data_IF_300062723374
#
_entry.id   IF_300062723374
#
_cell.length_a   1.000
_cell.length_b   1.000
_cell.length_c   1.000
_cell.angle_alpha   90.00
_cell.angle_beta   90.00
_cell.angle_gamma   90.00
#
_symmetry.space_group_name_H-M   'P 1'
#
loop_
_entity.id
_entity.type
_entity.pdbx_description
1 polymer ?
#
# COMPACT_ATOMS: atom_id res chain seq x y z
N UNK A 1 40.36 -31.51 31.03
CA UNK A 1 39.72 -32.59 32.49
C UNK A 1 38.17 -33.11 31.45
N UNK A 2 38.32 -34.15 30.90
CA UNK A 2 38.70 -35.66 30.91
C UNK A 2 37.52 -36.48 32.30
N UNK A 3 36.38 -36.92 31.79
CA UNK A 3 35.49 -37.75 32.30
C UNK A 3 34.71 -38.57 32.07
N UNK A 4 35.37 -39.79 31.13
CA UNK A 4 34.94 -40.66 30.68
C UNK A 4 34.41 -41.99 31.36
N UNK A 5 33.03 -42.72 31.47
CA UNK A 5 32.77 -43.65 31.90
C UNK A 5 31.43 -44.34 31.54
N UNK A 6 31.96 -45.35 30.27
CA UNK A 6 31.73 -47.22 30.68
C UNK A 6 30.71 -47.42 30.65
N UNK A 7 30.59 -48.48 29.57
CA UNK A 7 29.78 -50.09 29.19
C UNK A 7 29.50 -50.70 30.04
N UNK A 8 28.20 -51.15 30.53
CA UNK A 8 28.55 -52.89 30.92
C UNK A 8 26.92 -53.57 29.76
N UNK A 9 27.58 -54.71 29.40
CA UNK A 9 27.05 -55.87 28.45
C UNK A 9 26.81 -56.67 29.05
N UNK A 10 25.47 -57.38 29.20
CA UNK A 10 25.48 -58.76 29.88
C UNK A 10 24.71 -59.46 28.65
N UNK A 11 25.36 -60.57 28.45
CA UNK A 11 24.59 -61.90 27.49
C UNK A 11 24.50 -62.60 28.78
N UNK A 12 23.31 -63.18 28.87
CA UNK A 12 23.41 -64.91 29.33
C UNK A 12 22.54 -65.80 27.82
N UNK A 13 22.91 -66.59 27.93
CA UNK A 13 22.89 -68.06 27.26
C UNK A 13 22.17 -69.09 28.18
N UNK A 14 21.38 -69.72 27.83
CA UNK A 14 20.57 -71.10 27.92
C UNK A 14 19.59 -72.04 27.01
N UNK A 15 19.43 -72.46 26.69
CA UNK A 15 20.05 -74.06 25.95
C UNK A 15 18.32 -74.53 26.52
N UNK A 16 18.21 -75.75 25.74
CA UNK A 16 17.69 -76.63 25.22
C UNK A 16 16.50 -77.37 25.97
N UNK A 17 15.64 -77.76 25.96
CA UNK A 17 15.57 -79.18 25.47
C UNK A 17 14.39 -79.42 24.00
N UNK A 18 14.83 -80.48 23.06
CA UNK A 18 13.51 -81.03 22.23
C UNK A 18 13.20 -81.98 23.23
N UNK A 19 11.69 -82.59 22.56
CA UNK A 19 11.22 -83.83 22.13
C UNK A 19 10.08 -83.59 21.61
N UNK A 20 9.54 -84.83 20.61
CA UNK A 20 9.02 -84.68 19.90
C UNK A 20 8.13 -85.79 20.41
N UNK A 21 6.90 -85.26 19.94
CA UNK A 21 5.23 -86.17 20.03
C UNK A 21 4.47 -86.47 18.67
N UNK A 22 4.60 -87.38 17.92
CA UNK A 22 4.02 -87.68 16.75
C UNK A 22 2.52 -87.78 17.13
N UNK A 23 1.90 -87.61 17.03
CA UNK A 23 0.42 -88.36 16.58
C UNK A 23 -0.50 -88.00 15.60
N UNK A 24 -0.19 -89.03 15.01
CA UNK A 24 -1.52 -89.22 13.63
C UNK A 24 -2.85 -89.36 13.72
N UNK A 25 -3.30 -88.57 13.06
CA UNK A 25 -4.80 -88.30 13.08
C UNK A 25 -5.82 -87.33 12.16
N UNK A 26 -6.04 -88.19 11.15
CA UNK A 26 -7.53 -88.33 10.39
C UNK A 26 -7.79 -86.46 9.73
N UNK A 27 -7.50 -87.05 8.08
CA UNK A 27 -7.69 -86.23 7.05
C UNK A 27 -9.39 -85.96 6.92
N UNK A 28 -9.72 -84.77 7.22
CA UNK A 28 -11.14 -84.43 6.64
C UNK A 28 -10.95 -83.54 5.65
N UNK A 29 -11.61 -83.39 4.63
CA UNK A 29 -11.48 -82.25 3.44
C UNK A 29 -12.50 -81.43 3.43
N UNK A 30 -12.03 -80.18 4.13
CA UNK A 30 -12.55 -78.73 4.10
C UNK A 30 -11.95 -77.92 2.58
N UNK A 31 -13.46 -77.98 2.22
CA UNK A 31 -13.36 -76.64 1.27
C UNK A 31 -11.94 -75.73 1.17
N UNK A 32 -11.20 -75.67 0.13
CA UNK A 32 -10.46 -74.23 0.21
C UNK A 32 -10.62 -72.92 -0.30
N UNK A 33 -11.00 -72.71 0.88
CA UNK A 33 -11.57 -70.89 0.44
C UNK A 33 -10.94 -69.99 0.37
N UNK A 34 -10.48 -69.95 -1.03
CA UNK A 34 -10.09 -68.55 -1.35
C UNK A 34 -9.71 -67.43 -0.29
N UNK A 35 -8.12 -67.18 0.08
CA UNK A 35 -8.11 -65.94 1.45
C UNK A 35 -8.38 -64.80 0.37
N UNK A 36 -7.96 -64.67 -1.23
CA UNK A 36 -8.02 -63.27 -1.81
C UNK A 36 -9.45 -62.94 -1.60
N UNK A 37 -10.67 -63.15 -1.07
CA UNK A 37 -12.29 -62.51 -1.43
C UNK A 37 -12.84 -61.58 -0.10
N UNK A 38 -11.82 -61.07 1.05
CA UNK A 38 -12.34 -60.85 2.12
C UNK A 38 -11.29 -59.76 2.42
N UNK A 39 -10.88 -58.88 1.43
CA UNK A 39 -10.06 -57.44 2.14
C UNK A 39 -11.68 -56.38 1.78
N UNK A 40 -12.58 -56.20 1.82
CA UNK A 40 -13.31 -55.39 1.16
C UNK A 40 -12.84 -54.26 2.23
N UNK A 41 -11.66 -53.48 1.86
CA UNK A 41 -11.43 -52.13 2.51
C UNK A 41 -12.78 -51.28 2.76
N UNK A 42 -13.60 -51.62 3.72
CA UNK A 42 -14.26 -50.65 3.79
C UNK A 42 -13.76 -49.33 4.03
N UNK A 43 -13.80 -48.81 3.20
CA UNK A 43 -13.17 -47.04 3.40
C UNK A 43 -13.92 -46.42 3.92
N UNK A 44 -13.84 -46.56 5.26
CA UNK A 44 -14.56 -45.79 6.85
C UNK A 44 -14.20 -44.19 6.51
N UNK A 45 -14.98 -43.40 5.73
CA UNK A 45 -14.36 -41.74 5.64
C UNK A 45 -15.33 -41.31 6.57
N UNK A 46 -14.33 -40.48 7.31
CA UNK A 46 -14.87 -39.85 8.62
C UNK A 46 -15.54 -38.69 8.07
N UNK A 47 -16.56 -38.60 8.56
CA UNK A 47 -17.55 -37.47 8.22
C UNK A 47 -18.24 -36.83 9.31
N UNK A 48 -18.19 -35.44 9.87
CA UNK A 48 -18.65 -34.95 11.23
C UNK A 48 -19.50 -33.63 10.18
N UNK A 49 -20.76 -33.56 11.00
CA UNK A 49 -21.74 -32.87 10.58
C UNK A 49 -21.57 -31.64 11.72
N UNK A 50 -22.10 -30.59 11.34
CA UNK A 50 -21.90 -29.14 12.13
C UNK A 50 -21.11 -29.43 13.03
N UNK A 51 -19.86 -29.44 13.09
CA UNK A 51 -19.15 -29.86 13.94
C UNK A 51 -18.06 -28.46 13.45
N UNK A 52 -17.09 -28.02 15.24
CA UNK A 52 -16.00 -27.41 15.50
C UNK A 52 -14.66 -28.16 15.60
N UNK A 53 -13.75 -27.48 14.82
CA UNK A 53 -12.59 -27.52 15.01
C UNK A 53 -11.49 -26.48 15.39
N UNK A 54 -11.02 -26.99 16.76
CA UNK A 54 -10.46 -25.80 17.24
C UNK A 54 -8.44 -26.28 17.38
N UNK A 55 -7.63 -25.17 17.25
CA UNK A 55 -6.01 -25.83 17.38
C UNK A 55 -5.79 -24.68 18.06
N UNK A 56 -4.98 -24.51 19.33
CA UNK A 56 -4.43 -23.59 19.46
C UNK A 56 -2.37 -23.50 19.47
N UNK A 57 -1.93 -22.15 19.07
CA UNK A 57 -1.03 -21.52 19.37
C UNK A 57 -0.31 -21.23 20.17
N UNK A 58 0.62 -22.51 21.11
CA UNK A 58 1.39 -21.58 22.46
C UNK A 58 1.89 -20.52 22.23
N UNK A 59 2.77 -20.29 20.97
CA UNK A 59 3.95 -19.29 20.75
C UNK A 59 3.17 -18.05 20.83
N UNK A 60 2.02 -17.67 20.24
CA UNK A 60 1.74 -16.80 19.56
C UNK A 60 0.74 -16.34 20.55
N UNK A 61 -0.04 -17.58 21.38
CA UNK A 61 -1.32 -17.32 22.01
C UNK A 61 -2.49 -17.21 22.17
N UNK A 62 -2.62 -17.53 20.41
CA UNK A 62 -3.74 -17.57 19.82
C UNK A 62 -4.53 -18.97 19.42
N UNK A 63 -5.53 -18.76 19.48
CA UNK A 63 -6.38 -20.03 19.25
C UNK A 63 -7.66 -19.38 18.19
N UNK A 64 -7.35 -20.46 16.86
CA UNK A 64 -8.16 -21.04 15.97
C UNK A 64 -9.45 -21.98 16.21
N UNK A 65 -11.18 -20.97 15.55
CA UNK A 65 -11.81 -22.19 16.14
C UNK A 65 -12.55 -21.88 14.30
N UNK A 66 -12.66 -23.55 13.69
CA UNK A 66 -13.57 -23.52 12.47
C UNK A 66 -14.51 -23.90 12.81
N UNK A 67 -16.09 -23.68 12.03
CA UNK A 67 -17.28 -24.36 12.39
C UNK A 67 -17.62 -24.89 10.96
N UNK A 68 -18.13 -25.98 10.99
CA UNK A 68 -18.48 -26.19 9.44
C UNK A 68 -20.01 -27.07 9.25
N UNK A 69 -20.72 -27.40 8.35
CA UNK A 69 -21.76 -27.38 7.94
C UNK A 69 -21.33 -29.41 8.03
N UNK A 70 -20.62 -29.60 7.20
CA UNK A 70 -20.04 -31.29 6.73
C UNK A 70 -18.85 -30.89 7.15
N UNK A 71 -17.79 -32.02 7.45
CA UNK A 71 -16.20 -32.00 7.94
C UNK A 71 -16.42 -33.80 6.99
N UNK A 72 -15.41 -33.85 6.35
CA UNK A 72 -15.07 -35.04 5.42
C UNK A 72 -13.19 -35.28 5.46
N UNK A 73 -12.76 -36.22 6.30
CA UNK A 73 -11.99 -36.75 6.43
C UNK A 73 -10.90 -37.58 5.52
N UNK A 74 -9.80 -37.25 4.39
CA UNK A 74 -9.34 -38.37 3.82
C UNK A 74 -8.94 -39.43 4.69
N UNK A 75 -8.66 -40.72 4.32
CA UNK A 75 -8.41 -42.02 4.60
C UNK A 75 -7.13 -42.45 5.83
N UNK A 76 -6.24 -40.81 5.79
CA UNK A 76 -4.97 -41.05 6.41
C UNK A 76 -5.39 -39.95 7.25
N UNK A 77 -6.69 -38.79 6.97
CA UNK A 77 -6.91 -38.05 8.28
C UNK A 77 -5.89 -36.85 8.43
N UNK A 78 -4.93 -36.83 7.21
CA UNK A 78 -4.22 -35.24 7.11
C UNK A 78 -4.89 -34.05 6.23
N UNK A 79 -6.13 -34.42 6.03
CA UNK A 79 -6.92 -33.49 4.85
C UNK A 79 -8.33 -33.70 5.49
N UNK A 80 -8.86 -32.19 6.20
CA UNK A 80 -9.86 -32.31 5.95
C UNK A 80 -10.62 -31.60 5.20
N UNK A 81 -11.76 -32.20 4.43
CA UNK A 81 -13.13 -30.85 3.55
C UNK A 81 -14.25 -30.59 4.57
N UNK A 82 -14.15 -28.92 3.87
CA UNK A 82 -15.23 -28.06 4.91
C UNK A 82 -16.20 -27.75 4.17
N UNK A 83 -17.46 -27.93 4.38
CA UNK A 83 -18.76 -27.14 3.35
C UNK A 83 -19.09 -26.02 4.47
N UNK A 84 -19.46 -25.15 3.83
CA UNK A 84 -20.04 -23.66 4.88
C UNK A 84 -19.31 -23.06 5.91
N UNK A 85 -18.13 -22.67 5.93
CA UNK A 85 -17.07 -22.46 6.75
C UNK A 85 -17.39 -21.13 7.46
N UNK A 86 -17.49 -21.17 8.86
CA UNK A 86 -17.07 -20.31 9.40
C UNK A 86 -15.97 -20.20 10.52
N UNK A 87 -14.75 -19.39 10.48
CA UNK A 87 -13.64 -19.40 11.13
C UNK A 87 -13.44 -18.04 12.15
N UNK A 88 -13.07 -18.41 13.55
CA UNK A 88 -12.40 -17.25 14.00
C UNK A 88 -11.24 -17.63 15.10
N UNK A 89 -10.22 -16.51 15.14
CA UNK A 89 -9.16 -16.42 15.39
C UNK A 89 -9.04 -15.42 16.70
N UNK A 90 -8.56 -16.06 18.05
CA UNK A 90 -8.49 -15.52 18.59
C UNK A 90 -6.80 -15.08 19.36
N UNK A 91 -6.85 -13.81 20.06
CA UNK A 91 -5.68 -13.39 20.58
C UNK A 91 -5.89 -13.04 21.93
N UNK A 92 -5.36 -13.95 23.25
CA UNK A 92 -6.03 -13.68 24.65
C UNK A 92 -7.51 -13.30 24.90
N UNK A 93 -8.30 -14.42 24.01
CA UNK A 93 -9.63 -14.46 24.28
C UNK A 93 -10.63 -13.50 23.33
N UNK A 94 -9.92 -12.40 22.87
CA UNK A 94 -10.20 -11.31 21.38
C UNK A 94 -10.58 -12.10 20.22
N UNK A 95 -11.36 -11.85 19.46
CA UNK A 95 -11.55 -11.94 18.00
C UNK A 95 -10.76 -11.12 17.73
N UNK A 96 -9.90 -11.73 16.53
CA UNK A 96 -8.54 -10.72 16.05
C UNK A 96 -9.18 -10.82 14.11
N UNK A 97 -9.89 -12.34 14.21
CA UNK A 97 -10.00 -12.33 12.58
C UNK A 97 -11.60 -12.90 12.48
N UNK A 98 -12.48 -12.57 11.69
CA UNK A 98 -13.67 -13.63 11.87
C UNK A 98 -13.57 -13.71 9.94
N UNK A 99 -13.48 -14.95 9.38
CA UNK A 99 -13.66 -15.49 8.41
C UNK A 99 -14.86 -16.72 8.13
N UNK A 100 -15.62 -16.22 6.38
CA UNK A 100 -16.34 -17.17 6.16
C UNK A 100 -16.13 -17.37 4.47
N UNK A 101 -16.22 -19.08 3.75
CA UNK A 101 -16.37 -19.65 2.88
C UNK A 101 -17.54 -20.26 2.50
N UNK A 102 -17.75 -20.32 1.47
CA UNK A 102 -18.51 -21.67 0.65
C UNK A 102 -18.27 -23.01 1.05
N UNK A 103 -16.66 -23.15 0.62
CA UNK A 103 -16.05 -24.61 0.75
C UNK A 103 -14.34 -24.03 1.39
N UNK A 104 -13.79 -25.25 2.01
CA UNK A 104 -12.76 -25.23 2.67
C UNK A 104 -11.93 -26.58 2.41
N UNK A 105 -10.76 -26.25 3.07
CA UNK A 105 -9.65 -27.65 3.13
C UNK A 105 -8.61 -27.52 4.26
N UNK A 106 -8.79 -28.06 5.11
CA UNK A 106 -7.57 -27.80 6.02
C UNK A 106 -6.17 -28.89 5.64
N UNK A 107 -5.47 -28.50 5.70
CA UNK A 107 -4.37 -29.61 5.63
C UNK A 107 -3.21 -29.38 6.64
N UNK A 108 -2.04 -30.44 6.15
CA UNK A 108 -1.14 -30.08 7.62
C UNK A 108 -1.31 -29.49 8.88
N UNK A 109 -1.89 -30.64 9.32
CA UNK A 109 -2.25 -30.65 10.64
C UNK A 109 -3.09 -29.67 11.27
N UNK A 110 -4.05 -28.36 10.27
CA UNK A 110 -4.18 -26.86 10.59
C UNK A 110 -3.53 -26.08 10.64
N UNK A 111 -2.17 -26.32 9.72
CA UNK A 111 -1.26 -25.04 9.88
C UNK A 111 -1.71 -24.70 8.21
N UNK A 112 -2.35 -24.98 7.48
CA UNK A 112 -2.89 -24.64 5.81
C UNK A 112 -4.22 -24.60 5.70
N UNK A 113 -5.11 -23.79 6.04
CA UNK A 113 -7.05 -23.55 5.45
C UNK A 113 -6.96 -22.58 4.38
N UNK A 114 -7.36 -23.53 2.83
CA UNK A 114 -7.43 -23.60 2.30
C UNK A 114 -9.09 -22.71 2.02
N UNK A 115 -9.48 -22.14 1.90
CA UNK A 115 -10.87 -21.41 1.52
C UNK A 115 -11.51 -20.51 0.43
N UNK A 116 -12.55 -21.21 -0.46
CA UNK A 116 -12.81 -20.78 -1.42
C UNK A 116 -14.35 -20.63 -1.40
N UNK A 117 -14.62 -20.08 -2.79
CA UNK A 117 -16.14 -19.84 -3.35
C UNK A 117 -16.12 -17.67 -2.72
N UNK A 118 -17.25 -17.19 -2.22
CA UNK A 118 -17.05 -15.61 -1.83
C UNK A 118 -16.38 -16.19 -0.45
N UNK A 119 -15.36 -15.54 -0.38
CA UNK A 119 -14.54 -15.70 0.97
C UNK A 119 -14.65 -14.07 1.62
N UNK A 120 -14.89 -13.78 2.94
CA UNK A 120 -15.07 -12.57 3.29
C UNK A 120 -14.25 -12.80 4.61
N UNK A 121 -13.11 -12.21 5.27
CA UNK A 121 -12.24 -11.82 6.30
C UNK A 121 -13.10 -10.65 7.06
N UNK A 122 -13.02 -10.31 7.56
CA UNK A 122 -13.07 -9.08 8.72
C UNK A 122 -12.28 -8.79 9.91
N UNK A 123 -11.59 -8.13 10.46
CA UNK A 123 -10.61 -7.99 11.12
C UNK A 123 -11.76 -6.99 12.12
N UNK A 124 -12.46 -7.40 13.41
CA UNK A 124 -12.96 -6.23 13.98
C UNK A 124 -12.36 -5.04 15.19
N UNK A 125 -11.09 -5.56 14.74
CA UNK A 125 -9.72 -4.53 15.33
C UNK A 125 -10.17 -2.89 15.34
N UNK A 126 -9.89 -3.18 13.97
CA UNK A 126 -9.98 -1.95 12.93
C UNK A 126 -11.10 -1.85 11.92
N UNK A 127 -11.85 -2.60 12.10
CA UNK A 127 -12.86 -2.93 10.96
C UNK A 127 -13.01 -2.93 9.29
N UNK A 128 -11.55 -3.69 9.27
CA UNK A 128 -11.23 -3.83 7.74
C UNK A 128 -12.03 -5.36 7.77
N UNK A 129 -12.90 -5.31 6.30
CA UNK A 129 -13.34 -6.20 5.52
C UNK A 129 -12.40 -6.57 4.50
N UNK A 130 -12.27 -7.86 3.96
CA UNK A 130 -11.81 -8.19 2.67
C UNK A 130 -12.66 -9.49 1.87
N UNK A 131 -13.27 -9.18 0.80
CA UNK A 131 -13.63 -9.80 0.13
C UNK A 131 -12.49 -10.86 -0.81
N UNK A 132 -12.57 -12.03 -1.41
CA UNK A 132 -11.99 -12.56 -2.60
C UNK A 132 -12.54 -13.83 -2.74
N UNK A 133 -11.72 -14.62 -3.87
CA UNK A 133 -12.78 -15.87 -4.05
C UNK A 133 -11.60 -16.79 -3.67
N UNK A 134 -10.43 -16.80 -3.24
CA UNK A 134 -9.91 -17.93 -2.78
C UNK A 134 -8.88 -17.23 -1.53
N UNK A 135 -8.77 -17.39 -0.34
CA UNK A 135 -8.12 -17.51 0.64
C UNK A 135 -7.09 -18.47 1.52
N UNK A 136 -6.18 -18.25 1.44
CA UNK A 136 -5.24 -18.95 2.06
C UNK A 136 -4.91 -18.81 3.63
N UNK A 137 -5.28 -18.94 4.71
CA UNK A 137 -4.83 -18.56 5.68
C UNK A 137 -3.84 -19.71 6.57
N UNK A 138 -3.11 -19.08 7.04
CA UNK A 138 -2.13 -19.83 8.19
C UNK A 138 -2.08 -19.12 9.23
N UNK A 139 -2.56 -19.89 10.25
CA UNK A 139 -2.69 -19.42 11.37
C UNK A 139 -1.55 -19.03 12.53
N UNK A 140 -0.72 -19.98 12.03
CA UNK A 140 0.14 -20.48 12.78
C UNK A 140 1.79 -19.28 12.27
N UNK A 141 1.19 -18.33 11.27
CA UNK A 141 2.03 -17.61 10.56
C UNK A 141 1.42 -15.56 10.92
N UNK A 142 0.20 -15.96 11.29
CA UNK A 142 -0.27 -14.80 11.38
C UNK A 142 -0.92 -14.32 9.62
N UNK A 143 -1.15 -14.71 9.02
CA UNK A 143 -1.05 -14.62 7.76
C UNK A 143 -2.41 -15.33 6.78
N UNK A 144 -2.90 -13.86 5.79
CA UNK A 144 -3.68 -14.72 5.30
C UNK A 144 -2.97 -14.07 3.86
N UNK A 145 -3.30 -14.98 3.00
CA UNK A 145 -2.93 -14.80 1.15
C UNK A 145 -4.09 -14.51 0.51
N UNK A 146 -4.40 -13.64 0.28
CA UNK A 146 -5.55 -13.37 -0.60
C UNK A 146 -4.80 -13.49 -2.34
N UNK A 147 -5.65 -14.28 -2.69
CA UNK A 147 -5.11 -14.44 -4.34
C UNK A 147 -5.77 -14.27 -5.10
N UNK A 148 -6.98 -13.84 -5.30
CA UNK A 148 -8.04 -13.44 -6.69
C UNK A 148 -8.76 -12.36 -5.87
N UNK A 149 -8.99 -11.22 -6.56
CA UNK A 149 -10.16 -10.26 -6.76
C UNK A 149 -10.15 -9.76 -5.27
N UNK A 150 -8.87 -9.53 -4.47
CA UNK A 150 -8.81 -8.32 -3.80
C UNK A 150 -9.91 -7.36 -3.58
N UNK A 151 -10.84 -7.31 -2.88
CA UNK A 151 -11.95 -6.36 -2.59
C UNK A 151 -11.70 -5.85 -1.07
N UNK A 152 -11.37 -4.64 -0.42
CA UNK A 152 -11.08 -4.45 0.62
C UNK A 152 -11.89 -2.98 1.16
N UNK A 153 -12.02 -3.35 2.37
CA UNK A 153 -12.70 -2.05 2.94
C UNK A 153 -12.96 -1.97 4.12
N UNK A 154 -12.29 -0.80 4.51
CA UNK A 154 -11.86 0.07 5.78
C UNK A 154 -13.41 1.88 5.89
N UNK A 155 -13.08 2.04 6.95
CA UNK A 155 -13.93 3.09 7.46
C UNK A 155 -13.44 3.95 6.66
N UNK A 156 -12.21 4.45 6.68
CA UNK A 156 -11.40 5.25 5.96
C UNK A 156 -11.45 5.29 4.21
N UNK A 157 -11.12 4.16 3.90
CA UNK A 157 -10.25 3.64 2.52
C UNK A 157 -11.15 2.33 1.76
N UNK A 158 -11.16 2.35 0.68
CA UNK A 158 -11.89 1.63 -0.17
C UNK A 158 -10.72 0.97 -0.87
N UNK A 159 -10.15 -0.47 -1.18
CA UNK A 159 -9.14 -1.03 -2.21
C UNK A 159 -9.44 -2.04 -3.09
N UNK A 160 -8.96 -1.95 -4.28
CA UNK A 160 -9.04 -3.27 -5.47
C UNK A 160 -8.15 -3.80 -5.50
N UNK A 161 -7.51 -4.96 -5.68
CA UNK A 161 -6.16 -5.70 -6.13
C UNK A 161 -6.30 -7.31 -6.44
N UNK A 162 -5.06 -7.21 -7.46
CA UNK A 162 -5.08 -8.36 -7.76
C UNK A 162 -4.80 -9.59 -7.06
N UNK A 163 -4.14 -9.45 -6.05
CA UNK A 163 -3.79 -10.16 -4.90
C UNK A 163 -2.84 -9.73 -3.92
N UNK A 164 -2.87 -10.11 -2.64
CA UNK A 164 -2.67 -9.26 -1.42
C UNK A 164 -2.09 -10.64 0.10
N UNK A 165 -1.60 -9.73 0.77
CA UNK A 165 -1.17 -10.56 2.09
C UNK A 165 -1.54 -9.71 3.56
N UNK A 166 -2.21 -10.27 4.21
CA UNK A 166 -2.65 -9.77 5.55
C UNK A 166 -2.07 -10.69 6.55
N UNK A 167 -1.36 -9.24 7.32
CA UNK A 167 -0.80 -9.96 8.47
C UNK A 167 -1.19 -9.45 9.34
N UNK A 168 -2.03 -10.44 10.47
CA UNK A 168 -2.99 -10.60 11.00
C UNK A 168 -2.88 -9.91 12.73
N UNK A 169 -1.21 -10.19 13.24
CA UNK A 169 -0.91 -9.87 14.29
C UNK A 169 -0.40 -8.34 14.10
N UNK A 170 0.60 -7.67 13.44
CA UNK A 170 0.58 -6.57 13.14
C UNK A 170 0.12 -5.80 11.99
N UNK A 171 -1.57 -6.15 11.84
CA UNK A 171 -2.67 -5.57 10.83
C UNK A 171 -1.98 -5.01 9.56
N UNK A 172 -0.51 -5.44 8.79
CA UNK A 172 -0.26 -4.91 7.93
C UNK A 172 -0.68 -5.39 6.57
N UNK A 173 -0.95 -4.69 5.38
CA UNK A 173 -1.65 -5.19 4.28
C UNK A 173 -0.77 -4.80 3.08
N UNK A 174 -0.47 -6.05 2.10
CA UNK A 174 0.26 -5.91 1.28
C UNK A 174 -0.20 -5.99 -0.05
N UNK A 175 -0.24 -5.02 -0.72
CA UNK A 175 -1.34 -5.68 -1.80
C UNK A 175 -0.67 -5.47 -3.57
N UNK A 176 -0.86 -6.04 -4.65
CA UNK A 176 -0.09 -5.96 -5.84
C UNK A 176 -1.09 -6.58 -6.96
N UNK A 177 -1.11 -5.97 -8.13
CA UNK A 177 -1.44 -6.36 -9.36
C UNK A 177 -2.74 -5.41 -9.43
N UNK A 178 -2.58 -4.04 -10.22
CA UNK A 178 -3.36 -2.86 -9.99
C UNK A 178 -3.96 -2.78 -9.15
N UNK A 179 -3.44 -1.96 -8.77
CA UNK A 179 -3.89 -1.63 -6.89
C UNK A 179 -4.58 -0.33 -7.05
N UNK A 180 -6.13 -0.28 -6.74
CA UNK A 180 -6.17 1.08 -6.79
C UNK A 180 -7.57 1.59 -5.21
N UNK A 181 -6.72 2.44 -4.63
CA UNK A 181 -7.17 2.61 -3.33
C UNK A 181 -7.86 4.19 -3.52
N UNK A 182 -8.85 4.05 -3.15
CA UNK A 182 -10.13 5.30 -2.71
C UNK A 182 -10.27 5.68 -1.36
N UNK A 183 -9.95 6.98 -1.22
CA UNK A 183 -10.66 7.61 -0.02
C UNK A 183 -12.03 8.37 -0.67
N UNK A 184 -12.96 8.57 0.39
CA UNK A 184 -14.02 9.35 0.58
C UNK A 184 -13.87 11.10 1.26
N UNK A 185 -13.17 11.37 1.65
CA UNK A 185 -12.81 12.29 2.30
C UNK A 185 -11.24 12.32 2.73
N UNK A 186 -10.71 13.48 2.18
CA UNK A 186 -11.37 14.23 0.60
C UNK A 186 -11.20 12.89 -0.36
N UNK A 187 -11.90 13.46 -1.27
CA UNK A 187 -11.98 12.56 -2.57
C UNK A 187 -11.09 12.17 -3.37
N UNK A 188 -10.11 11.22 -2.95
CA UNK A 188 -8.45 10.78 -2.97
C UNK A 188 -8.66 9.12 -4.11
N UNK A 189 -8.05 9.05 -5.34
CA UNK A 189 -7.81 8.10 -5.72
C UNK A 189 -6.10 7.63 -5.55
N UNK A 190 -5.33 6.60 -5.37
CA UNK A 190 -4.47 6.24 -5.53
C UNK A 190 -4.45 4.99 -6.44
N UNK A 191 -3.18 4.93 -7.41
CA UNK A 191 -3.26 3.80 -8.37
C UNK A 191 -1.89 3.91 -8.12
N UNK A 192 -1.27 2.34 -8.20
CA UNK A 192 0.13 1.67 -8.00
C UNK A 192 0.17 0.17 -8.43
N UNK A 193 1.21 -0.07 -8.85
CA UNK A 193 1.31 -1.79 -9.01
C UNK A 193 1.36 -2.47 -7.53
N UNK A 194 1.78 -1.65 -6.97
CA UNK A 194 2.01 -2.25 -5.08
C UNK A 194 2.21 -1.21 -4.42
N UNK A 195 0.77 -1.59 -3.44
CA UNK A 195 0.81 -0.59 -1.91
C UNK A 195 0.95 -1.36 -0.75
N UNK A 196 1.42 -1.38 0.57
CA UNK A 196 1.76 -1.41 1.65
C UNK A 196 1.30 -0.75 2.96
N UNK A 197 0.15 -1.18 3.38
CA UNK A 197 -0.50 -0.34 4.40
C UNK A 197 -0.42 -0.87 5.86
N UNK A 198 0.08 0.21 6.61
CA UNK A 198 0.31 -0.70 8.01
C UNK A 198 -1.02 0.31 8.98
N UNK A 199 -2.24 -0.11 9.04
CA UNK A 199 -3.01 0.08 9.46
C UNK A 199 -3.42 1.12 10.99
N UNK A 200 -2.69 0.59 12.09
CA UNK A 200 -1.92 1.18 13.08
C UNK A 200 -1.55 2.39 12.86
N UNK A 201 -0.53 2.33 12.35
CA UNK A 201 0.10 4.13 11.67
C UNK A 201 -0.70 4.85 10.85
N UNK A 202 -1.78 4.22 10.54
CA UNK A 202 -2.27 4.93 9.36
C UNK A 202 -1.49 4.96 7.65
N UNK A 203 -0.40 4.43 7.48
CA UNK A 203 0.28 4.83 6.83
C UNK A 203 0.52 4.12 5.52
N UNK A 204 0.46 4.47 4.27
CA UNK A 204 0.55 3.51 2.54
C UNK A 204 1.92 4.14 2.60
N UNK A 205 2.64 2.74 1.77
CA UNK A 205 3.72 3.35 0.67
C UNK A 205 3.82 2.45 -0.62
N UNK A 206 3.45 3.56 -1.58
CA UNK A 206 3.92 2.78 -2.82
C UNK A 206 5.44 2.59 -2.77
N UNK A 207 5.78 1.36 -2.98
CA UNK A 207 7.72 1.60 -3.65
C UNK A 207 8.08 1.62 -4.81
N UNK A 208 6.68 2.02 -5.68
CA UNK A 208 7.49 1.79 -7.09
C UNK A 208 5.91 3.13 -7.57
N UNK A 209 6.06 3.09 -8.91
CA UNK A 209 5.28 4.39 -9.63
C UNK A 209 3.44 4.38 -9.37
N UNK A 210 3.71 5.46 -8.72
CA UNK A 210 2.38 5.84 -8.39
C UNK A 210 1.49 6.79 -9.15
N UNK A 211 0.56 7.05 -9.58
CA UNK A 211 -0.62 8.24 -9.60
C UNK A 211 -1.91 8.61 -8.40
N UNK A 212 -2.13 9.74 -8.46
CA UNK A 212 -2.92 10.52 -7.27
C UNK A 212 -3.43 11.01 -8.17
N UNK A 213 -4.89 11.22 -7.60
CA UNK A 213 -5.84 11.51 -8.51
C UNK A 213 -6.94 12.06 -7.44
N UNK A 214 -6.85 13.63 -7.31
CA UNK A 214 -7.90 14.29 -6.38
C UNK A 214 -9.21 14.52 -7.16
N UNK A 215 -10.12 14.45 -6.73
CA UNK A 215 -11.76 15.03 -7.45
C UNK A 215 -12.58 15.86 -6.42
N UNK A 216 -13.53 16.57 -7.07
CA UNK A 216 -14.22 17.44 -6.62
C UNK A 216 -15.38 16.84 -6.20
N UNK A 217 -16.60 17.80 -5.33
CA UNK A 217 -17.80 16.71 -5.29
C UNK A 217 -19.09 16.33 -6.31
N UNK A 218 -18.22 17.06 -7.64
CA UNK A 218 -18.83 16.81 -8.89
C UNK A 218 -18.37 15.42 -9.52
N UNK A 219 -17.36 14.93 -8.95
CA UNK A 219 -16.37 13.69 -9.23
C UNK A 219 -15.16 14.54 -10.43
N UNK A 220 -15.32 15.84 -10.36
CA UNK A 220 -14.30 15.97 -11.48
C UNK A 220 -12.97 15.92 -10.96
N UNK A 221 -11.80 15.65 -11.81
CA UNK A 221 -10.14 15.04 -11.43
C UNK A 221 -10.16 17.20 -11.57
N UNK A 222 -9.46 17.90 -10.09
CA UNK A 222 -9.32 18.78 -9.68
C UNK A 222 -7.36 18.65 -9.36
N UNK A 223 -6.80 17.83 -9.66
CA UNK A 223 -4.98 17.58 -9.26
C UNK A 223 -4.99 15.98 -9.63
N UNK A 224 -3.98 16.28 -10.31
CA UNK A 224 -3.45 14.78 -10.99
C UNK A 224 -2.03 14.87 -10.66
N UNK A 225 -1.42 14.06 -9.93
CA UNK A 225 0.07 14.36 -9.70
C UNK A 225 0.64 12.29 -9.73
N UNK A 226 1.61 12.60 -10.48
CA UNK A 226 2.72 11.46 -10.57
C UNK A 226 4.35 11.31 -10.16
N UNK A 227 4.49 9.91 -9.31
CA UNK A 227 5.54 9.94 -8.99
C UNK A 227 6.44 8.36 -8.90
N UNK A 228 7.91 8.40 -9.14
CA UNK A 228 8.01 6.89 -9.16
C UNK A 228 8.11 6.10 -7.37
N UNK A 229 8.17 7.17 -6.48
CA UNK A 229 7.39 6.71 -5.41
C UNK A 229 6.66 7.29 -3.85
N UNK A 230 5.70 7.23 -3.34
CA UNK A 230 4.66 8.21 -2.36
C UNK A 230 4.77 6.80 -1.17
N UNK A 231 4.60 8.38 -0.32
CA UNK A 231 4.54 7.60 1.29
C UNK A 231 2.87 8.72 1.62
N UNK A 232 2.18 8.13 2.26
CA UNK A 232 1.11 8.67 2.71
C UNK A 232 0.84 8.43 4.43
N UNK A 233 0.80 9.68 4.89
CA UNK A 233 0.29 9.69 6.21
C UNK A 233 -1.26 9.98 6.17
N UNK A 234 -2.35 9.36 6.32
CA UNK A 234 -4.17 9.44 5.99
C UNK A 234 -4.21 10.25 7.49
N UNK A 235 -3.48 9.94 8.59
CA UNK A 235 -4.39 10.81 10.21
C UNK A 235 -3.66 12.45 9.82
N UNK A 236 -3.03 12.29 8.97
CA UNK A 236 -2.25 14.07 8.56
C UNK A 236 -2.41 14.63 7.43
N UNK A 237 -3.04 13.92 6.61
CA UNK A 237 -3.90 14.15 4.96
C UNK A 237 -2.52 14.70 4.39
N UNK A 238 -1.11 13.89 4.59
CA UNK A 238 0.08 13.63 4.07
C UNK A 238 0.39 13.27 2.98
N UNK A 239 0.63 13.83 1.57
CA UNK A 239 1.68 12.55 0.53
C UNK A 239 3.15 13.25 0.45
N UNK A 240 4.16 12.50 1.05
CA UNK A 240 5.60 12.62 0.22
C UNK A 240 5.83 12.24 -0.79
N UNK A 241 6.54 12.60 -1.56
CA UNK A 241 6.69 11.86 -3.24
C UNK A 241 8.01 11.95 -3.52
N UNK A 242 8.58 11.30 -4.09
CA UNK A 242 10.10 10.89 -4.45
C UNK A 242 10.77 10.64 -5.99
N UNK A 243 10.90 11.02 -6.67
CA UNK A 243 11.60 11.28 -7.65
C UNK A 243 10.40 11.05 -9.00
N UNK A 244 10.90 11.93 -10.32
CA UNK A 244 9.60 12.26 -11.51
C UNK A 244 8.63 12.57 -11.16
N UNK A 245 8.59 14.07 -9.82
CA UNK A 245 7.20 13.87 -9.70
C UNK A 245 6.71 14.90 -10.93
N UNK A 246 5.42 15.13 -11.17
CA UNK A 246 4.60 15.84 -11.46
C UNK A 246 3.15 16.13 -11.33
N UNK A 247 3.27 17.42 -10.54
CA UNK A 247 1.27 17.57 -9.96
C UNK A 247 0.80 18.78 -11.30
N UNK A 248 -0.61 18.16 -12.22
CA UNK A 248 -1.62 19.14 -12.37
C UNK A 248 -2.63 19.31 -12.09
N UNK A 249 -2.92 20.94 -11.61
CA UNK A 249 -3.59 21.70 -10.67
C UNK A 249 -4.44 21.93 -11.91
N UNK A 250 -5.89 21.68 -12.45
CA UNK A 250 -6.81 22.35 -12.90
C UNK A 250 -7.48 23.90 -12.62
N UNK A 251 -7.07 24.13 -10.71
CA UNK A 251 -7.72 25.05 -10.51
C UNK A 251 -6.72 25.65 -8.94
N UNK A 252 -5.56 26.54 -9.42
CA UNK A 252 -5.07 27.30 -11.00
C UNK A 252 -4.80 26.11 -11.30
N UNK A 253 -4.80 26.50 -13.01
CA UNK A 253 -4.32 25.77 -14.00
C UNK A 253 -2.62 25.50 -14.01
N UNK A 254 -2.42 24.63 -13.71
CA UNK A 254 -0.95 24.68 -13.16
C UNK A 254 -0.60 23.59 -13.52
N UNK A 255 1.00 23.25 -13.97
CA UNK A 255 1.69 22.01 -13.73
C UNK A 255 2.70 22.60 -13.22
N UNK A 256 3.46 21.27 -12.15
CA UNK A 256 4.67 21.34 -11.36
C UNK A 256 5.12 20.14 -11.57
N UNK A 257 6.98 20.34 -11.98
CA UNK A 257 7.81 19.83 -11.76
C UNK A 257 8.72 19.35 -10.68
N UNK A 258 9.25 18.48 -9.87
CA UNK A 258 10.30 18.41 -9.10
C UNK A 258 10.56 16.76 -8.75
N UNK A 259 11.96 16.79 -7.92
CA UNK A 259 12.51 15.65 -7.21
C UNK A 259 11.61 15.21 -6.18
N UNK A 260 11.33 16.32 -5.21
CA UNK A 260 10.81 16.05 -3.92
C UNK A 260 9.75 16.62 -4.05
N UNK A 261 8.25 16.10 -3.04
CA UNK A 261 7.22 16.98 -2.82
C UNK A 261 6.54 16.80 -1.50
N UNK A 262 6.47 17.49 -0.47
CA UNK A 262 5.35 17.39 -0.01
C UNK A 262 4.09 18.12 0.33
N UNK A 263 3.17 16.90 -0.18
CA UNK A 263 1.78 17.52 -0.74
C UNK A 263 0.67 17.77 0.59
N UNK A 264 0.39 18.22 1.40
CA UNK A 264 -0.80 18.04 2.15
C UNK A 264 -2.06 18.04 1.21
N UNK A 265 -2.72 17.03 0.52
CA UNK A 265 -3.84 17.05 -0.03
C UNK A 265 -5.42 17.42 0.55
N UNK A 266 -5.70 17.75 1.98
CA UNK A 266 -6.24 18.20 2.90
C UNK A 266 -6.48 20.10 2.29
N UNK A 267 -5.79 20.57 2.67
CA UNK A 267 -4.85 21.53 2.77
C UNK A 267 -4.81 22.68 0.95
N UNK A 268 -4.61 21.59 0.47
CA UNK A 268 -3.90 21.89 -0.89
C UNK A 268 -2.83 22.55 -0.78
N UNK A 269 -1.91 22.22 -0.25
CA UNK A 269 -0.34 22.44 0.07
C UNK A 269 1.10 21.73 -0.47
N UNK A 270 1.28 22.30 -1.36
CA UNK A 270 2.82 21.58 -1.63
C UNK A 270 3.49 22.23 -1.66
N UNK A 271 5.06 21.77 -0.63
CA UNK A 271 6.29 22.25 -0.87
C UNK A 271 7.14 21.53 -0.75
N UNK A 272 7.67 22.10 -1.89
CA UNK A 272 9.34 21.37 -1.88
C UNK A 272 10.71 22.30 -1.55
N UNK A 273 12.25 21.37 -1.09
CA UNK A 273 13.62 22.02 -0.59
C UNK A 273 14.60 21.86 -1.97
N UNK A 274 13.96 20.80 -3.10
CA UNK A 274 14.53 20.70 -4.17
C UNK A 274 14.11 21.83 -5.70
N UNK A 275 14.97 21.79 -6.52
CA UNK A 275 14.60 22.47 -7.63
C UNK A 275 13.33 22.21 -7.82
N UNK A 276 12.42 23.28 -8.57
CA UNK A 276 11.08 23.06 -8.83
C UNK A 276 11.04 24.08 -10.07
N UNK A 277 9.86 23.57 -11.20
CA UNK A 277 9.51 24.30 -12.28
C UNK A 277 7.68 24.39 -12.33
N UNK A 278 7.23 25.49 -12.28
CA UNK A 278 5.84 26.06 -12.25
C UNK A 278 5.45 26.48 -14.15
N UNK A 279 4.43 25.59 -14.41
CA UNK A 279 4.52 26.50 -15.28
C UNK A 279 2.52 26.45 -15.55
N UNK A 280 2.44 27.65 -15.72
CA UNK A 280 0.63 28.31 -16.16
C UNK A 280 0.69 28.23 -17.68
N UNK A 281 -0.09 27.04 -18.52
CA UNK A 281 -0.05 26.76 -19.31
C UNK A 281 -0.96 28.14 -20.33
N UNK A 282 -2.24 28.41 -19.42
CA UNK A 282 -3.01 29.23 -20.29
C UNK A 282 -2.15 30.48 -20.14
N UNK A 283 -1.39 31.25 -19.44
CA UNK A 283 -0.60 32.47 -19.68
C UNK A 283 0.92 31.79 -20.26
N UNK A 284 1.15 31.04 -20.43
CA UNK A 284 2.96 30.74 -21.03
C UNK A 284 3.72 31.25 -19.98
N UNK A 285 3.35 31.16 -18.38
CA UNK A 285 4.57 32.03 -17.70
C UNK A 285 5.17 30.34 -17.42
N UNK A 286 6.57 30.66 -17.10
CA UNK A 286 7.20 29.65 -16.14
C UNK A 286 7.99 30.14 -15.47
N UNK A 287 7.74 29.29 -13.86
CA UNK A 287 8.84 30.03 -13.08
C UNK A 287 9.45 28.65 -12.38
N UNK A 288 11.12 29.04 -12.14
CA UNK A 288 11.83 27.98 -11.30
C UNK A 288 12.53 28.84 -9.96
N UNK A 289 12.77 27.81 -9.45
CA UNK A 289 13.22 28.10 -8.18
C UNK A 289 14.06 26.50 -7.42
N UNK A 290 14.65 27.06 -6.48
CA UNK A 290 15.49 25.85 -6.01
C UNK A 290 14.54 25.49 -4.77
N UNK A 291 13.65 26.08 -4.13
CA UNK A 291 12.42 26.01 -3.57
C UNK A 291 11.51 26.71 -3.71
N UNK A 292 10.31 25.68 -3.41
CA UNK A 292 9.33 26.66 -3.53
C UNK A 292 8.35 25.85 -2.48
N UNK A 293 6.94 27.01 -2.62
CA UNK A 293 5.44 25.96 -1.45
C UNK A 293 4.68 26.98 -2.53
N UNK A 294 3.82 25.79 -2.62
CA UNK A 294 2.32 26.46 -3.62
C UNK A 294 0.54 26.26 -2.47
N UNK A 295 0.25 27.39 -2.45
CA UNK A 295 -1.25 26.82 -1.70
C UNK A 295 -2.17 27.52 -3.03
N UNK A 296 -2.90 25.83 -3.01
CA UNK A 296 -3.51 25.91 -4.42
C UNK A 296 -5.47 26.73 -3.97
N UNK A 297 -5.75 26.78 -2.61
CA UNK A 297 -6.57 27.38 -2.04
C UNK A 297 -6.74 28.63 -2.27
N UNK A 298 -5.30 29.59 -1.70
CA UNK A 298 -5.04 30.90 -1.55
C UNK A 298 -4.66 31.21 -3.15
N UNK A 299 -4.11 30.43 -4.00
CA UNK A 299 -3.17 30.76 -5.48
C UNK A 299 -2.18 31.55 -5.24
N UNK A 300 -1.30 31.27 -4.21
CA UNK A 300 -0.27 31.76 -3.80
C UNK A 300 1.05 30.75 -4.40
N UNK A 301 1.89 31.24 -5.12
CA UNK A 301 3.66 30.41 -5.35
C UNK A 301 4.40 31.41 -4.71
N UNK A 302 5.03 30.81 -3.95
CA UNK A 302 6.52 31.28 -3.13
C UNK A 302 7.87 30.56 -3.90
N UNK A 303 8.48 30.89 -4.30
CA UNK A 303 9.52 30.36 -4.82
C UNK A 303 10.89 30.98 -4.37
N UNK A 304 12.09 30.83 -3.82
CA UNK A 304 13.16 30.45 -3.07
C UNK A 304 14.86 30.28 -3.57
N UNK A 305 16.30 31.21 -3.29
CA UNK A 305 16.90 30.28 -3.38
C UNK A 305 17.50 30.65 -4.89
N UNK A 306 17.48 31.52 -5.75
CA UNK A 306 17.52 31.93 -7.21
C UNK A 306 16.29 31.61 -8.16
N UNK A 307 15.39 32.41 -8.14
CA UNK A 307 14.03 32.68 -8.66
C UNK A 307 14.31 33.02 -10.52
N UNK A 308 13.96 32.55 -11.17
CA UNK A 308 14.13 32.53 -13.16
C UNK A 308 11.97 32.69 -13.38
N UNK A 309 11.78 33.69 -14.27
CA UNK A 309 10.47 33.77 -14.34
C UNK A 309 10.67 34.19 -15.53
N UNK A 310 9.68 33.71 -16.79
CA UNK A 310 9.64 33.91 -18.31
C UNK A 310 8.09 33.92 -18.50
N UNK A 311 7.79 34.77 -19.13
CA UNK A 311 6.60 35.02 -19.55
C UNK A 311 6.81 34.97 -21.39
N UNK A 312 6.28 34.38 -21.77
CA UNK A 312 6.81 33.95 -23.12
C UNK A 312 6.33 34.77 -24.29
N UNK A 313 4.31 34.54 -23.78
CA UNK A 313 3.88 35.98 -24.43
C UNK A 313 4.20 37.22 -24.56
N UNK A 314 5.14 37.75 -23.84
CA UNK A 314 5.17 38.86 -23.47
C UNK A 314 6.89 39.01 -23.62
N UNK A 315 7.54 38.25 -24.45
CA UNK A 315 9.32 38.40 -24.25
C UNK A 315 9.86 38.75 -22.94
N UNK A 316 9.38 38.12 -22.03
CA UNK A 316 9.82 39.10 -20.91
C UNK A 316 10.61 38.14 -19.75
N UNK A 317 12.12 38.52 -19.04
CA UNK A 317 12.49 37.50 -18.30
C UNK A 317 12.42 38.45 -16.63
N UNK A 318 12.47 37.45 -15.81
CA UNK A 318 12.66 38.65 -14.17
C UNK A 318 13.66 37.04 -13.48
N UNK A 319 14.43 38.04 -12.92
CA UNK A 319 15.67 36.97 -11.91
C UNK A 319 15.19 37.88 -10.73
N UNK A 320 15.74 37.27 -9.31
CA UNK A 320 15.38 37.22 -8.01
C UNK A 320 15.83 36.10 -7.32
N UNK A 321 16.12 36.68 -5.99
CA UNK A 321 16.51 35.56 -4.96
C UNK A 321 15.30 34.80 -4.47
N UNK A 322 13.97 36.04 -4.35
CA UNK A 322 12.89 35.21 -3.86
C UNK A 322 12.07 36.20 -4.69
N UNK A 323 10.48 35.12 -4.84
CA UNK A 323 9.58 35.27 -5.86
C UNK A 323 8.01 34.78 -4.95
N UNK A 324 7.44 35.63 -4.70
CA UNK A 324 5.76 35.37 -4.13
C UNK A 324 4.67 35.63 -5.79
N UNK A 325 3.96 35.03 -6.08
CA UNK A 325 2.87 35.11 -7.27
C UNK A 325 1.58 34.68 -6.50
N UNK A 326 1.11 35.90 -6.55
CA UNK A 326 -0.31 35.55 -6.66
C UNK A 326 -0.92 34.91 -7.76
N UNK A 327 -1.57 34.25 -8.50
CA UNK A 327 -1.67 33.64 -9.35
C UNK A 327 -3.05 34.53 -9.88
N UNK A 328 -4.30 34.60 -9.14
CA UNK A 328 -5.71 35.18 -9.02
C UNK A 328 -5.17 36.42 -9.79
N UNK A 329 -4.65 37.15 -8.88
CA UNK A 329 -4.55 38.72 -8.86
C UNK A 329 -3.14 38.84 -9.99
N UNK A 330 -3.17 38.10 -10.59
CA UNK A 330 -1.45 37.93 -11.51
C UNK A 330 -0.20 39.01 -10.67
N UNK A 331 -0.41 39.16 -8.98
CA UNK A 331 0.45 40.17 -8.91
C UNK A 331 1.81 39.39 -7.98
N UNK A 332 3.25 40.08 -8.90
CA UNK A 332 4.43 39.37 -8.55
C UNK A 332 5.30 40.61 -8.05
N UNK A 333 5.52 39.82 -6.47
CA UNK A 333 6.48 40.42 -5.54
C UNK A 333 7.65 39.60 -5.31
N UNK A 334 9.07 40.27 -5.81
CA UNK A 334 10.58 39.70 -5.99
C UNK A 334 11.14 40.69 -5.37
N UNK A 335 12.06 39.85 -4.50
CA UNK A 335 13.05 40.07 -3.65
C UNK A 335 14.54 39.51 -4.10
N UNK A 336 15.86 40.16 -3.99
CA UNK A 336 16.76 40.05 -3.71
C UNK A 336 17.79 40.26 -5.14
N UNK A 337 18.23 41.11 -5.96
CA UNK A 337 19.53 40.75 -7.49
C UNK A 337 18.31 41.06 -8.04
N UNK A 338 17.66 41.45 -8.07
CA UNK A 338 16.48 41.85 -9.26
C UNK A 338 17.26 42.50 -10.91
N UNK A 339 16.93 41.40 -11.85
CA UNK A 339 16.71 41.55 -13.12
C UNK A 339 15.73 41.39 -14.23
N UNK A 340 15.14 42.42 -14.54
CA UNK A 340 14.43 42.28 -15.21
C UNK A 340 14.72 42.75 -17.22
N UNK A 341 14.21 42.15 -18.13
CA UNK A 341 14.50 41.97 -18.78
C UNK A 341 13.04 42.36 -20.21
N UNK A 342 12.97 43.22 -20.96
CA UNK A 342 12.00 43.34 -22.05
C UNK A 342 12.75 42.76 -23.40
N UNK A 343 12.37 42.49 -23.71
CA UNK A 343 12.71 42.26 -26.03
C UNK A 343 11.81 43.76 -26.20
N UNK A 344 10.58 43.39 -26.16
CA UNK A 344 9.92 44.68 -26.77
C UNK A 344 8.70 45.37 -25.84
N UNK A 345 8.90 46.55 -25.74
CA UNK A 345 10.26 47.62 -25.79
C UNK A 345 11.33 46.87 -25.31
N UNK A 346 12.49 47.18 -25.61
CA UNK A 346 13.86 46.89 -25.27
C UNK A 346 14.04 47.33 -24.35
N UNK A 347 14.09 46.61 -22.99
CA UNK A 347 14.20 47.22 -21.74
C UNK A 347 15.12 46.64 -20.76
N UNK A 348 15.79 46.74 -19.63
CA UNK A 348 16.54 46.15 -18.95
C UNK A 348 16.61 47.30 -17.56
N UNK A 349 16.20 46.48 -16.13
CA UNK A 349 16.01 46.88 -15.08
C UNK A 349 16.70 46.16 -13.90
N UNK A 350 17.43 47.01 -12.94
CA UNK A 350 18.19 46.50 -11.54
C UNK A 350 18.04 46.95 -10.57
N UNK A 351 17.98 46.48 -9.36
CA UNK A 351 16.99 46.70 -7.93
C UNK A 351 17.27 45.59 -7.00
N UNK A 352 16.84 46.03 -5.68
CA UNK A 352 16.86 45.27 -4.48
C UNK A 352 15.44 44.82 -4.49
N UNK A 353 14.23 45.00 -5.59
CA UNK A 353 12.95 44.80 -5.06
C UNK A 353 11.90 45.06 -5.91
N UNK A 354 11.39 44.11 -7.06
CA UNK A 354 10.28 44.41 -7.91
C UNK A 354 9.01 43.96 -7.49
N UNK A 355 7.66 44.94 -7.54
CA UNK A 355 6.30 44.66 -8.04
C UNK A 355 5.62 45.23 -8.35
N UNK A 356 4.89 44.11 -9.34
CA UNK A 356 4.58 43.94 -10.86
C UNK A 356 2.90 43.29 -10.55
N UNK A 357 2.39 43.59 -11.55
CA UNK A 357 1.24 43.17 -12.09
C UNK A 357 1.47 42.51 -13.58
N UNK A 358 1.25 41.31 -13.40
CA UNK A 358 1.36 40.38 -15.09
C UNK A 358 0.03 41.07 -15.84
N UNK A 359 -1.23 41.29 -15.79
CA UNK A 359 -2.58 41.83 -16.52
C UNK A 359 -2.28 42.93 -17.50
N UNK A 360 -0.77 44.14 -15.83
CA UNK A 360 -1.59 45.24 -16.94
C UNK A 360 0.33 45.44 -17.82
N UNK A 361 1.52 44.86 -17.38
CA UNK A 361 2.91 44.97 -17.71
C UNK A 361 3.46 46.08 -17.12
N UNK A 362 2.64 46.15 -15.74
CA UNK A 362 3.26 47.18 -14.86
C UNK A 362 4.20 46.61 -13.51
N UNK A 363 5.67 46.85 -13.77
CA UNK A 363 6.82 46.58 -13.24
C UNK A 363 7.19 47.86 -12.65
N UNK A 364 7.24 47.37 -10.82
CA UNK A 364 7.91 48.89 -10.46
C UNK A 364 9.54 48.01 -9.59
N UNK A 365 10.67 48.37 -10.30
CA UNK A 365 11.87 48.00 -9.43
C UNK A 365 12.28 49.24 -8.58
N UNK A 366 12.70 48.93 -7.81
CA UNK A 366 13.62 49.70 -6.73
C UNK A 366 14.97 49.10 -5.55
N UNK A 367 15.50 50.23 -5.11
CA UNK A 367 16.85 50.12 -4.91
C UNK A 367 17.00 50.38 -3.39
N UNK A 368 17.46 50.09 -1.92
CA UNK A 368 17.37 50.17 -0.98
C UNK A 368 18.50 50.97 -0.47
N UNK A 369 18.62 52.35 -0.87
CA UNK A 369 19.66 53.22 -0.18
C UNK A 369 21.04 53.45 -0.71
N UNK A 370 22.29 52.42 -1.08
CA UNK A 370 23.45 52.62 -1.91
C UNK A 370 23.41 52.27 -3.30
N UNK A 371 22.57 51.53 -3.54
CA UNK A 371 22.44 50.73 -5.50
C UNK A 371 21.61 51.34 -5.55
N UNK A 372 21.61 52.07 -6.83
CA UNK A 372 20.72 53.30 -7.85
C UNK A 372 20.25 51.89 -8.71
N UNK A 373 18.85 52.27 -9.06
CA UNK A 373 18.15 51.70 -10.25
C UNK A 373 18.45 51.80 -11.21
N UNK A 374 19.07 50.45 -11.98
CA UNK A 374 19.74 50.47 -13.46
C UNK A 374 18.63 50.71 -14.77
N UNK A 375 18.24 52.12 -15.28
CA UNK A 375 17.48 51.21 -16.41
C UNK A 375 18.56 51.64 -17.84
N UNK A 376 18.89 50.58 -18.89
CA UNK A 376 19.17 50.60 -20.11
C UNK A 376 17.90 50.61 -20.84
N UNK A 377 17.46 51.51 -21.56
CA UNK A 377 16.87 51.41 -22.60
C UNK A 377 17.58 51.30 -24.48
N UNK A 378 17.78 51.07 -25.21
CA UNK A 378 17.79 50.63 -26.03
C UNK A 378 17.42 50.91 -26.84
N UNK A 379 17.12 52.49 -27.29
CA UNK A 379 16.22 52.95 -28.51
C UNK A 379 17.19 53.25 -29.89
N UNK A 380 17.62 51.49 -30.68
CA UNK A 380 18.10 51.72 -31.76
C UNK A 380 16.73 51.52 -32.90
N UNK A 381 17.15 52.21 -34.19
CA UNK A 381 15.73 52.17 -34.92
C UNK A 381 15.64 50.73 -35.42
#
# INVERSE_FOLDING_TARGET
MLGLFKSVVYQLNTLILLLPLAIAGCQSSTPEVDPASLVSRNDTQLVLNNAVLEQSNPQSNTVWKIKADNITYSDNNQVAILDKVVGNLFEDDLVILKISAEAGKIENNGNVILLNGTVIASDPRNGSVVTSESIEWRPQEDLLLIKEKLEGIHPNLEVTAGQGKYFTKIEKLEIEDDVIATSKQPPLQLTSDRLEWNIPQSQIVSPGAVELVRYDQNKTITDRLVSDRAELNLTQNLATLNQNIELISSSPTLQIATDFLTWNYQERIGSTDRPIQILDRDRQISLTGNQGEIDFLRQIAKLQGGVKGIDRQKALELYARNLTWNIDTEKVEAEGNIIYQQTEPKARLTGDSAIGTLKNNNITVTSNGTQQVTSIIDDTP
#
